data_IF_111788508329
#
_entry.id   IF_111788508329
#
_cell.length_a   1.000
_cell.length_b   1.000
_cell.length_c   1.000
_cell.angle_alpha   90.00
_cell.angle_beta   90.00
_cell.angle_gamma   90.00
#
_symmetry.space_group_name_H-M   'P 1'
#
loop_
_entity.id
_entity.type
_entity.pdbx_description
1 polymer ?
#
# COMPACT_ATOMS: atom_id res chain seq x y z
N UNK A 1 9.44 20.21 -2.58
CA UNK A 1 9.21 20.03 -0.88
C UNK A 1 8.02 20.79 -0.99
N UNK A 2 7.85 21.81 -1.57
CA UNK A 2 6.13 22.72 -1.58
C UNK A 2 5.55 21.64 -2.27
N UNK A 3 5.68 20.81 -3.14
CA UNK A 3 4.51 19.91 -3.84
C UNK A 3 3.78 19.08 -3.20
N UNK A 4 4.96 18.83 -1.98
CA UNK A 4 4.74 17.53 -0.94
C UNK A 4 3.64 18.00 -0.21
N UNK A 5 3.89 19.39 0.39
CA UNK A 5 2.84 20.02 1.17
C UNK A 5 1.97 20.16 0.93
N UNK A 6 1.74 20.91 -0.24
CA UNK A 6 0.54 21.18 -1.42
C UNK A 6 -0.57 19.52 -1.16
N UNK A 7 0.37 18.53 -1.60
CA UNK A 7 -0.79 17.08 -1.49
C UNK A 7 -0.60 16.74 -0.30
N UNK A 8 -0.07 17.34 0.71
CA UNK A 8 -0.57 16.61 2.08
C UNK A 8 -1.98 17.57 2.38
N UNK A 9 -1.96 18.48 2.28
CA UNK A 9 -3.50 19.43 2.76
C UNK A 9 -4.49 19.15 1.55
N UNK A 10 -4.27 18.57 0.45
CA UNK A 10 -5.50 17.50 -0.67
C UNK A 10 -5.61 16.08 0.56
N UNK A 11 -4.45 15.90 0.91
CA UNK A 11 -4.68 13.74 1.33
C UNK A 11 -5.63 14.71 2.66
N UNK A 12 -4.76 15.22 3.50
CA UNK A 12 -6.18 15.42 4.73
C UNK A 12 -7.16 16.36 4.68
N UNK A 13 -7.23 16.83 3.87
CA UNK A 13 -8.83 16.76 3.50
C UNK A 13 -9.56 15.74 2.79
N UNK A 14 -9.01 14.96 1.80
CA UNK A 14 -9.81 13.33 1.34
C UNK A 14 -9.84 12.69 2.79
N UNK A 15 -8.97 12.44 3.52
CA UNK A 15 -9.30 11.53 4.65
C UNK A 15 -10.14 12.66 5.81
N UNK A 16 -10.02 13.14 6.12
CA UNK A 16 -11.32 14.04 6.31
C UNK A 16 -12.26 13.70 6.20
N UNK A 17 -12.87 13.49 4.96
CA UNK A 17 -14.20 13.51 3.99
C UNK A 17 -14.32 12.06 4.50
N UNK A 18 -13.40 10.78 3.76
CA UNK A 18 -13.53 9.72 4.05
C UNK A 18 -13.95 9.30 5.58
N UNK A 19 -13.10 9.55 6.33
CA UNK A 19 -13.45 9.49 7.72
C UNK A 19 -14.95 9.85 8.30
N UNK A 20 -15.34 10.88 7.47
CA UNK A 20 -16.66 11.45 7.93
C UNK A 20 -17.90 11.25 7.21
N UNK A 21 -17.47 10.18 5.72
CA UNK A 21 -18.65 9.30 5.25
C UNK A 21 -18.68 8.01 5.90
N UNK A 22 -17.99 7.86 7.16
CA UNK A 22 -17.73 6.36 8.08
C UNK A 22 -16.69 5.33 7.24
N UNK A 23 -16.10 5.77 6.01
CA UNK A 23 -14.86 4.73 5.73
C UNK A 23 -13.76 4.48 7.07
N UNK A 24 -13.41 3.50 6.94
CA UNK A 24 -12.24 3.48 8.11
C UNK A 24 -10.79 2.99 7.21
N UNK A 25 -9.79 3.47 7.36
CA UNK A 25 -8.32 3.70 6.96
C UNK A 25 -7.26 3.24 7.69
N UNK A 26 -6.58 2.65 7.17
CA UNK A 26 -5.36 2.35 7.89
C UNK A 26 -3.88 2.85 7.32
N UNK A 27 -3.31 3.61 7.91
CA UNK A 27 -1.87 4.58 7.51
C UNK A 27 -0.72 3.39 7.80
N UNK A 28 0.14 3.26 6.71
CA UNK A 28 0.89 2.68 6.80
C UNK A 28 2.65 3.96 7.28
N UNK A 29 2.60 4.11 8.11
CA UNK A 29 3.92 5.57 8.37
C UNK A 29 5.13 5.14 8.05
N UNK A 30 5.75 5.58 7.34
CA UNK A 30 7.19 5.22 7.33
C UNK A 30 7.76 5.76 8.49
N UNK A 31 8.83 5.15 9.08
CA UNK A 31 9.80 5.74 10.47
C UNK A 31 10.48 7.20 9.58
N UNK A 32 11.57 7.63 10.41
CA UNK A 32 12.40 8.91 10.57
C UNK A 32 13.69 8.33 9.52
N UNK A 33 13.85 7.25 9.79
CA UNK A 33 15.21 6.45 9.00
C UNK A 33 14.83 5.97 7.65
N UNK A 34 13.75 5.74 7.58
CA UNK A 34 13.13 5.14 6.05
C UNK A 34 12.95 6.37 4.96
N UNK A 35 12.51 7.74 5.72
CA UNK A 35 12.22 8.88 4.84
C UNK A 35 13.27 9.46 4.79
N UNK A 36 15.10 9.31 5.78
CA UNK A 36 15.77 9.85 5.84
C UNK A 36 16.64 9.29 4.40
N UNK A 37 16.24 7.28 4.03
CA UNK A 37 16.99 7.22 2.60
C UNK A 37 16.32 7.47 1.40
N UNK A 38 15.20 8.07 1.65
CA UNK A 38 14.50 8.77 0.24
C UNK A 38 15.49 9.76 0.03
N UNK A 39 16.45 9.74 -0.95
CA UNK A 39 17.38 10.30 -1.74
C UNK A 39 16.70 11.63 -2.72
N UNK A 40 16.89 12.74 -2.86
CA UNK A 40 16.51 13.53 -3.80
C UNK A 40 16.31 13.09 -5.22
N UNK A 41 17.13 12.27 -5.49
CA UNK A 41 17.64 11.51 -6.69
C UNK A 41 16.41 10.54 -7.50
N UNK A 42 15.53 9.89 -6.16
CA UNK A 42 14.44 9.42 -6.04
C UNK A 42 12.94 9.84 -6.46
N UNK A 43 13.29 10.54 -5.24
CA UNK A 43 11.74 11.31 -6.14
C UNK A 43 11.53 11.65 -7.52
N UNK A 44 12.49 12.06 -8.24
CA UNK A 44 12.55 12.57 -9.21
C UNK A 44 12.44 11.30 -10.41
N UNK A 45 12.81 10.08 -10.02
CA UNK A 45 12.39 9.02 -11.17
C UNK A 45 11.58 8.18 -10.36
N UNK A 46 10.39 8.22 -8.91
CA UNK A 46 9.56 7.59 -8.01
C UNK A 46 8.23 8.61 -8.80
N UNK A 47 7.97 8.38 -10.09
CA UNK A 47 6.64 9.12 -10.20
C UNK A 47 5.92 10.16 -9.46
N UNK A 48 4.70 10.77 -9.33
CA UNK A 48 4.00 11.63 -8.84
C UNK A 48 4.17 11.81 -6.89
N UNK A 49 4.97 12.43 -6.31
CA UNK A 49 5.29 12.19 -4.71
C UNK A 49 3.65 11.62 -4.30
N UNK A 50 2.48 12.70 -4.58
CA UNK A 50 1.11 11.97 -4.30
C UNK A 50 0.76 10.74 -4.23
N UNK A 51 1.32 10.10 -5.49
CA UNK A 51 1.06 8.55 -5.70
C UNK A 51 1.70 7.55 -4.44
N UNK A 52 2.57 7.79 -4.09
CA UNK A 52 3.60 7.37 -3.21
C UNK A 52 2.72 7.39 -1.19
N UNK A 53 2.81 8.75 -1.72
CA UNK A 53 1.75 9.18 -0.33
C UNK A 53 0.45 7.87 -0.32
N UNK A 54 -0.90 8.18 -1.13
CA UNK A 54 -1.98 6.97 -1.75
C UNK A 54 -1.33 5.97 -1.40
N UNK A 55 -0.47 5.19 -1.59
CA UNK A 55 0.16 3.78 -1.56
C UNK A 55 0.31 3.48 -0.28
N UNK A 56 0.79 4.34 1.00
CA UNK A 56 0.36 3.70 2.11
C UNK A 56 -0.40 3.80 2.81
N UNK A 57 -1.93 4.70 2.04
CA UNK A 57 -3.18 3.95 2.82
C UNK A 57 -4.21 2.79 2.07
N UNK A 58 -4.16 2.22 3.28
CA UNK A 58 -5.36 1.24 2.77
C UNK A 58 -7.19 1.34 3.45
N UNK A 59 -8.11 1.21 2.60
CA UNK A 59 -9.39 1.51 3.19
C UNK A 59 -9.53 0.64 3.99
N UNK A 60 -8.81 0.29 4.55
CA UNK A 60 -9.53 -1.02 6.15
C UNK A 60 -8.99 -1.24 6.66
N UNK A 61 -9.53 -1.12 8.12
CA UNK A 61 -8.99 -1.37 9.11
C UNK A 61 -8.42 -2.55 9.92
N UNK A 62 -6.91 -2.32 10.06
CA UNK A 62 -5.80 -3.37 10.08
C UNK A 62 -5.34 -3.01 11.18
N UNK A 63 -4.97 -3.78 12.12
CA UNK A 63 -4.59 -3.88 13.48
C UNK A 63 -3.57 -4.46 13.04
N UNK A 64 -2.52 -4.86 14.10
CA UNK A 64 -0.97 -5.64 14.09
C UNK A 64 -1.39 -7.43 13.87
N UNK A 65 -2.71 -7.50 15.03
CA UNK A 65 -2.47 -8.94 15.27
C UNK A 65 -4.01 -9.45 13.60
N UNK A 66 -4.71 -8.74 12.98
CA UNK A 66 -5.23 -8.48 12.09
C UNK A 66 -4.40 -8.97 10.83
N UNK A 67 -3.41 -7.96 11.05
CA UNK A 67 -2.38 -8.32 9.79
C UNK A 67 -1.53 -9.57 9.90
N UNK A 68 -0.97 -9.70 10.69
CA UNK A 68 -0.48 -11.22 11.53
C UNK A 68 -1.33 -12.46 10.79
N UNK A 69 -2.56 -12.34 11.43
CA UNK A 69 -3.03 -13.34 11.64
C UNK A 69 -3.33 -13.61 10.15
N UNK A 70 -3.51 -12.58 9.00
CA UNK A 70 -4.05 -12.65 7.90
C UNK A 70 -2.92 -13.52 7.09
N UNK A 71 -1.79 -13.11 7.24
CA UNK A 71 -0.35 -13.71 6.67
C UNK A 71 0.25 -14.86 7.44
N UNK A 72 0.08 -14.87 7.95
CA UNK A 72 0.49 -16.48 8.37
C UNK A 72 -1.29 -17.81 8.27
N UNK A 73 -2.36 -16.97 7.68
CA UNK A 73 -3.35 -18.05 7.74
C UNK A 73 -3.38 -18.50 6.03
N UNK A 74 -3.11 -17.23 5.25
CA UNK A 74 -2.87 -16.77 3.41
C UNK A 74 -1.76 -17.29 3.02
N UNK A 75 -0.54 -17.04 3.47
CA UNK A 75 0.62 -17.00 3.59
C UNK A 75 0.50 -15.22 2.73
N UNK A 76 0.27 -14.65 1.81
CA UNK A 76 0.26 -13.90 1.07
C UNK A 76 -1.14 -13.08 0.65
N UNK A 77 -1.27 -11.59 1.60
CA UNK A 77 -1.98 -11.04 1.29
C UNK A 77 -2.01 -9.84 0.79
N UNK A 78 -3.17 -8.96 -0.21
CA UNK A 78 -3.16 -8.20 -1.14
C UNK A 78 -4.20 -6.64 -0.73
N UNK A 79 -3.49 -6.05 -0.25
CA UNK A 79 -4.36 -4.80 0.30
C UNK A 79 -4.52 -3.93 -0.63
N UNK A 80 -5.67 -3.24 -0.97
CA UNK A 80 -6.05 -2.29 -1.44
C UNK A 80 -5.64 -1.31 -1.15
N UNK A 81 -5.47 -0.08 -1.96
CA UNK A 81 -4.90 1.08 -1.33
C UNK A 81 -5.74 2.69 -2.14
N UNK A 82 -5.74 3.54 -2.02
CA UNK A 82 -6.75 4.31 -1.71
C UNK A 82 -6.80 4.74 -3.24
N UNK A 83 -6.11 4.62 -4.03
CA UNK A 83 -5.63 4.85 -5.42
C UNK A 83 -5.57 3.60 -6.29
N UNK A 84 -6.62 3.10 -6.95
CA UNK A 84 -6.26 1.97 -8.06
C UNK A 84 -6.02 2.30 -8.81
N UNK A 85 -5.49 0.91 -9.31
CA UNK A 85 -5.64 -0.30 -9.20
C UNK A 85 -4.29 -0.59 -8.15
N UNK A 86 -3.54 0.33 -7.76
CA UNK A 86 -2.59 -0.21 -6.46
C UNK A 86 -2.73 -1.11 -5.75
N UNK A 87 -1.99 -2.35 -5.41
CA UNK A 87 -1.93 -2.86 -4.09
C UNK A 87 -0.92 -3.03 -3.55
N UNK A 88 -0.92 -3.53 -2.29
CA UNK A 88 0.27 -3.77 -1.17
C UNK A 88 -0.05 -5.04 -0.67
N UNK A 89 1.30 -5.83 -1.07
CA UNK A 89 1.56 -7.06 -1.12
C UNK A 89 1.71 -7.24 0.55
N UNK A 90 1.25 -8.04 1.21
CA UNK A 90 1.90 -8.83 2.66
C UNK A 90 2.15 -9.75 2.72
N UNK A 91 3.13 -10.25 3.38
CA UNK A 91 3.90 -11.68 3.21
C UNK A 91 4.34 -11.85 5.32
N UNK A 92 4.36 -13.29 5.60
CA UNK A 92 5.09 -13.28 6.97
C UNK A 92 6.56 -13.43 6.74
N UNK A 93 7.03 -12.81 7.45
CA UNK A 93 8.86 -12.41 7.26
C UNK A 93 10.30 -12.40 8.62
N UNK A 94 10.31 -12.95 8.76
CA UNK A 94 11.41 -12.92 9.97
C UNK A 94 10.16 -12.57 11.47
N UNK A 95 9.24 -13.29 11.44
CA UNK A 95 7.89 -13.30 12.29
C UNK A 95 7.84 -11.96 12.59
N UNK A 96 8.00 -10.83 11.98
CA UNK A 96 6.95 -9.63 11.56
C UNK A 96 6.08 -9.85 9.89
N UNK A 97 4.93 -8.60 9.84
CA UNK A 97 4.69 -8.35 8.69
C UNK A 97 5.26 -7.80 7.88
N UNK A 98 5.50 -8.20 6.84
CA UNK A 98 6.35 -7.50 5.29
C UNK A 98 5.38 -6.85 4.25
N UNK A 99 4.99 -5.84 4.06
CA UNK A 99 4.61 -4.77 3.26
C UNK A 99 5.80 -4.81 1.97
N UNK A 100 4.88 -4.79 0.52
CA UNK A 100 5.86 -4.02 -0.38
C UNK A 100 6.13 -5.57 -1.18
N UNK A 101 7.17 -5.21 -2.65
CA UNK A 101 7.66 -6.02 -3.41
C UNK A 101 8.77 -5.26 -3.68
N UNK A 102 10.14 -6.17 -4.25
CA UNK A 102 11.37 -5.64 -4.64
C UNK A 102 12.11 -4.98 -3.87
N UNK A 103 12.20 -3.46 -4.38
CA UNK A 103 12.99 -2.54 -3.40
C UNK A 103 11.91 -1.53 -2.73
N UNK A 104 10.74 -1.30 -2.89
CA UNK A 104 9.78 -0.86 -1.92
C UNK A 104 9.21 -1.43 -1.01
N UNK A 105 10.29 -2.53 -0.27
CA UNK A 105 9.22 -3.04 0.89
C UNK A 105 9.84 -2.82 1.94
N UNK A 106 8.65 -2.62 3.05
CA UNK A 106 8.97 -2.30 4.54
C UNK A 106 8.12 -3.30 5.49
N UNK A 107 8.97 -3.84 6.63
CA UNK A 107 9.14 -4.48 7.85
C UNK A 107 7.65 -3.47 8.77
N UNK A 108 6.46 -4.39 9.31
CA UNK A 108 5.96 -3.43 10.58
C UNK A 108 6.85 -3.42 11.54
N UNK A 109 7.18 -2.27 11.86
CA UNK A 109 8.17 -1.95 12.82
C UNK A 109 7.57 -1.47 14.64
N UNK A 110 6.90 -0.55 14.02
CA UNK A 110 6.23 0.07 15.54
C UNK A 110 4.20 -0.34 15.07
N UNK A 111 3.93 -1.01 15.59
CA UNK A 111 2.42 -1.81 15.35
C UNK A 111 1.44 -0.61 15.98
N UNK A 112 0.32 -0.60 15.76
CA UNK A 112 -0.82 -0.07 16.38
C UNK A 112 -0.79 1.83 17.22
N UNK A 113 0.79 2.18 16.18
CA UNK A 113 0.86 3.89 17.05
C UNK A 113 -0.07 4.26 17.17
N UNK A 114 -1.00 4.47 16.26
CA UNK A 114 -2.77 5.06 17.22
C UNK A 114 -3.78 4.47 16.10
N UNK A 115 -4.90 4.03 17.44
CA UNK A 115 -6.02 3.27 16.65
C UNK A 115 -6.93 3.94 17.71
N UNK A 116 -7.91 4.23 16.78
CA UNK A 116 -9.50 4.35 17.24
C UNK A 116 -10.81 3.79 17.15
N UNK A 117 -10.37 2.94 16.34
CA UNK A 117 -11.49 1.71 15.58
C UNK A 117 -12.13 2.25 14.56
N UNK A 118 -11.66 3.64 13.55
CA UNK A 118 -11.77 4.36 12.27
C UNK A 118 -10.16 4.45 11.75
N UNK A 119 -9.26 4.94 12.67
CA UNK A 119 -8.14 5.03 12.11
C UNK A 119 -7.34 4.24 12.55
N UNK A 120 -6.27 3.52 11.91
CA UNK A 120 -4.75 2.65 12.42
C UNK A 120 -3.71 3.43 11.88
N UNK A 121 -2.58 3.38 12.58
CA UNK A 121 -1.81 3.74 11.97
C UNK A 121 -0.26 2.78 12.35
N UNK A 122 -0.21 2.14 11.21
CA UNK A 122 1.08 1.25 11.57
C UNK A 122 2.21 1.86 11.35
N UNK A 123 3.67 1.73 12.04
CA UNK A 123 4.91 2.10 11.89
C UNK A 123 5.54 1.27 11.19
N UNK A 124 6.36 1.66 9.97
CA UNK A 124 7.19 0.83 8.78
C UNK A 124 8.32 1.00 8.78
N UNK A 125 9.64 0.13 8.24
CA UNK A 125 11.10 0.79 8.45
C UNK A 125 11.56 0.95 7.03
N UNK A 126 10.19 1.31 6.06
CA UNK A 126 10.80 1.51 4.94
C UNK A 126 9.46 1.93 3.97
N UNK A 127 9.74 2.68 3.01
CA UNK A 127 8.50 3.27 1.86
C UNK A 127 8.24 2.87 1.05
N UNK A 128 6.66 2.31 1.11
CA UNK A 128 6.12 1.51 0.13
C UNK A 128 6.21 2.54 -0.89
N UNK A 129 6.63 1.46 -2.30
CA UNK A 129 6.46 2.16 -3.68
C UNK A 129 5.89 1.41 -4.53
N UNK A 130 4.72 2.04 -5.33
CA UNK A 130 3.97 1.15 -6.23
C UNK A 130 5.18 1.28 -7.29
N UNK A 131 4.77 -0.33 -7.68
CA UNK A 131 5.57 -0.84 -8.72
C UNK A 131 4.44 -0.37 -9.81
N UNK A 132 5.57 0.48 -11.18
CA UNK A 132 4.84 0.77 -12.24
C UNK A 132 4.72 -0.40 -13.00
N UNK A 133 4.20 -1.41 -13.18
CA UNK A 133 3.61 -2.65 -13.41
C UNK A 133 2.65 -2.59 -14.25
N UNK A 134 2.05 -2.46 -15.13
CA UNK A 134 0.96 -2.36 -15.91
C UNK A 134 0.61 -4.07 -15.66
N UNK A 135 -0.50 -3.68 -14.75
CA UNK A 135 -1.39 -5.32 -14.66
C UNK A 135 -2.05 -5.26 -16.22
N UNK A 136 -0.60 -5.96 -17.05
CA UNK A 136 -0.88 -7.00 -18.17
C UNK A 136 -2.32 -7.77 -17.86
N UNK A 137 -3.60 -7.43 -18.05
CA UNK A 137 -4.58 -7.92 -17.79
C UNK A 137 -4.21 -9.40 -18.52
N UNK A 138 -5.06 -10.33 -18.45
CA UNK A 138 -4.13 -11.84 -18.89
C UNK A 138 -5.30 -11.47 -20.31
N UNK A 139 -4.39 -11.45 -21.58
CA UNK A 139 -5.45 -12.10 -22.36
C UNK A 139 -5.57 -13.35 -22.87
N UNK A 140 -7.55 -13.30 -22.45
CA UNK A 140 -8.01 -14.31 -22.59
C UNK A 140 -7.26 -14.62 -24.19
N UNK A 141 -6.96 -16.08 -24.19
CA UNK A 141 -6.77 -16.79 -25.60
C UNK A 141 -8.10 -17.07 -25.85
N UNK A 142 -8.55 -16.93 -26.94
CA UNK A 142 -9.84 -17.29 -27.58
C UNK A 142 -9.30 -19.00 -28.10
N UNK A 143 -10.42 -19.60 -26.85
CA UNK A 143 -9.95 -20.92 -27.53
C UNK A 143 -10.48 -21.29 -28.89
N UNK A 144 -9.64 -21.93 -29.83
CA UNK A 144 -10.01 -22.09 -30.98
C UNK A 144 -10.80 -23.31 -31.09
N UNK A 145 -11.61 -22.81 -31.38
CA UNK A 145 -13.23 -24.18 -32.04
C UNK A 145 -12.61 -24.73 -33.14
N UNK A 146 -12.06 -25.90 -33.04
CA UNK A 146 -12.13 -26.77 -33.59
C UNK A 146 -12.73 -27.73 -34.21
N UNK A 147 -13.80 -27.44 -35.07
CA UNK A 147 -15.16 -27.79 -35.65
C UNK A 147 -15.54 -27.78 -37.28
N UNK A 148 -15.07 -29.48 -37.79
CA UNK A 148 -15.72 -29.32 -39.17
C UNK A 148 -14.56 -29.99 -40.22
N UNK A 149 -14.49 -31.04 -40.26
CA UNK A 149 -14.32 -31.77 -41.78
C UNK A 149 -15.20 -33.33 -41.66
N UNK A 150 -16.22 -33.26 -42.28
CA UNK A 150 -17.03 -34.32 -43.07
C UNK A 150 -16.31 -33.90 -44.43
#
# INVERSE_FOLDING_TARGET
MADILVNLTSLASEMGRLISEGYVLTVMAPNDEAMAKLTTNWLSELGEPEQIMYYHLIPEYQTEESMYNLVRRFGKVRYDTLKLPNKVVAEEANGSVKFGQREGFAYLFDPDIYTDGRISVQGIDGVLIPSKEIELAPKVTPVAKVVSKQ
#
